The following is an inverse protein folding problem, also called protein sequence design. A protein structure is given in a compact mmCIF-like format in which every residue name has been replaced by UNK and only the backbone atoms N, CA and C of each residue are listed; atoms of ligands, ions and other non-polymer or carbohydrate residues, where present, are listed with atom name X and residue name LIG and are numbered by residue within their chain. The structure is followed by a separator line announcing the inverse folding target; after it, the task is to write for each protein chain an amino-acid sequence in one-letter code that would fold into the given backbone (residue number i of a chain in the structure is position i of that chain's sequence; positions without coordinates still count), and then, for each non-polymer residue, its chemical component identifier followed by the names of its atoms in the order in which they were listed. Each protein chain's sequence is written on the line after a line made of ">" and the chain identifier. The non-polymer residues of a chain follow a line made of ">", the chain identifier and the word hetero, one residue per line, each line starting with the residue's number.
data_IF_214600971559
#
_entry.id   IF_214600971559
#
_cell.length_a   1.000
_cell.length_b   1.000
_cell.length_c   1.000
_cell.angle_alpha   90.00
_cell.angle_beta   90.00
_cell.angle_gamma   90.00
#
_symmetry.space_group_name_H-M   'P 1'
#
loop_
_entity.id
_entity.type
_entity.pdbx_description
1 polymer ?
#
# COMPACT_ATOMS: atom_id res chain seq x y z
N UNK A 1 -42.14 0.68 60.10
CA UNK A 1 -42.29 1.51 58.64
C UNK A 1 -40.87 1.88 58.22
N UNK A 2 -39.82 1.76 58.94
CA UNK A 2 -38.60 2.90 58.16
C UNK A 2 -38.01 1.79 57.53
N UNK A 3 -38.40 0.31 57.24
CA UNK A 3 -37.92 -0.24 56.16
C UNK A 3 -38.07 -0.46 54.77
N UNK A 4 -38.93 0.62 54.28
CA UNK A 4 -39.61 0.70 52.73
C UNK A 4 -38.92 1.27 51.85
N UNK A 5 -38.27 2.67 52.89
CA UNK A 5 -37.73 3.80 52.11
C UNK A 5 -35.95 3.64 51.77
N UNK A 6 -35.51 2.72 52.61
CA UNK A 6 -33.89 1.73 52.76
C UNK A 6 -34.12 1.05 50.99
N UNK A 7 -35.52 -0.08 51.53
CA UNK A 7 -35.42 -0.89 49.93
C UNK A 7 -35.83 0.31 48.67
N UNK A 8 -36.58 1.27 48.65
CA UNK A 8 -36.73 1.76 47.21
C UNK A 8 -35.46 2.41 46.95
N UNK A 9 -34.62 2.88 48.02
CA UNK A 9 -32.69 3.54 47.66
C UNK A 9 -31.84 2.25 47.48
N UNK A 10 -31.98 1.11 47.70
CA UNK A 10 -31.21 0.33 47.45
C UNK A 10 -31.71 -0.35 45.71
N UNK A 11 -33.14 -0.07 45.78
CA UNK A 11 -33.24 -0.93 43.62
C UNK A 11 -33.28 0.59 43.24
N UNK A 12 -32.89 1.84 43.81
CA UNK A 12 -32.74 2.91 42.79
C UNK A 12 -31.24 3.05 42.52
N UNK A 13 -30.26 2.59 43.58
CA UNK A 13 -28.71 2.57 42.94
C UNK A 13 -28.65 1.17 42.32
N UNK A 14 -29.52 0.43 42.02
CA UNK A 14 -29.25 -0.87 41.85
C UNK A 14 -29.36 -0.57 40.18
N UNK A 15 -30.43 0.11 40.15
CA UNK A 15 -31.07 0.45 38.34
C UNK A 15 -30.14 1.60 38.30
N UNK A 16 -29.67 2.38 39.01
CA UNK A 16 -28.76 3.43 38.32
C UNK A 16 -27.25 2.72 38.07
N UNK A 17 -26.60 1.56 38.87
CA UNK A 17 -25.76 0.91 38.65
C UNK A 17 -25.70 0.38 37.11
N UNK A 18 -26.72 -0.25 37.26
CA UNK A 18 -26.87 -1.15 35.86
C UNK A 18 -26.99 -0.08 34.36
N UNK A 19 -27.65 0.97 34.83
CA UNK A 19 -27.66 1.87 33.73
C UNK A 19 -26.31 2.38 33.58
N UNK A 20 -25.43 2.78 34.01
CA UNK A 20 -24.40 3.32 34.06
C UNK A 20 -23.70 2.39 33.66
N UNK A 21 -23.64 0.98 33.63
CA UNK A 21 -23.03 -0.21 33.05
C UNK A 21 -23.68 -0.61 31.55
N UNK A 22 -24.71 -0.25 30.97
CA UNK A 22 -25.08 -0.08 29.89
C UNK A 22 -24.66 1.08 29.11
N UNK A 23 -24.16 2.12 29.21
CA UNK A 23 -23.95 3.24 28.22
C UNK A 23 -22.62 2.95 27.76
N UNK A 24 -21.73 1.59 28.82
CA UNK A 24 -20.32 1.75 28.17
C UNK A 24 -20.25 0.37 27.33
N UNK A 25 -21.69 -0.32 26.73
CA UNK A 25 -21.36 -1.21 25.68
C UNK A 25 -21.92 -0.36 24.21
N UNK A 26 -21.79 0.85 24.15
CA UNK A 26 -22.51 1.20 23.09
C UNK A 26 -20.91 1.81 22.29
N UNK A 27 -20.10 0.64 22.11
CA UNK A 27 -18.96 0.65 20.92
C UNK A 27 -19.06 0.06 19.93
N UNK A 28 -20.30 -0.41 19.56
CA UNK A 28 -20.85 -0.74 18.24
C UNK A 28 -20.31 0.47 16.90
N UNK A 29 -19.09 0.46 16.20
CA UNK A 29 -18.52 1.13 15.23
C UNK A 29 -19.94 0.86 14.40
N UNK A 30 -20.55 2.59 14.09
CA UNK A 30 -21.68 2.77 13.38
C UNK A 30 -21.18 2.42 12.07
N UNK A 31 -22.80 2.06 11.33
CA UNK A 31 -22.58 0.84 9.82
C UNK A 31 -21.47 2.03 8.83
N UNK A 32 -21.31 3.23 8.81
CA UNK A 32 -20.77 4.43 8.38
C UNK A 32 -19.14 4.03 8.65
N UNK A 33 -19.03 3.75 9.58
CA UNK A 33 -17.61 3.89 10.41
C UNK A 33 -16.99 2.85 10.17
N UNK A 34 -17.70 1.67 10.27
CA UNK A 34 -17.20 -0.20 9.85
C UNK A 34 -17.03 -0.09 8.16
N UNK A 35 -17.56 1.15 7.34
CA UNK A 35 -17.46 1.30 5.90
C UNK A 35 -16.20 2.38 5.67
N UNK A 36 -16.07 3.44 6.21
CA UNK A 36 -15.09 4.13 6.22
C UNK A 36 -13.42 3.05 6.66
N UNK A 37 -14.15 2.06 7.60
CA UNK A 37 -12.62 1.36 8.23
C UNK A 37 -12.18 0.40 6.92
N UNK A 38 -13.21 0.19 6.57
CA UNK A 38 -12.91 -1.08 5.17
C UNK A 38 -12.34 -0.18 4.06
N UNK A 39 -12.55 1.08 3.48
CA UNK A 39 -12.11 1.79 2.78
C UNK A 39 -10.58 2.01 3.18
N UNK A 40 -10.29 2.39 4.16
CA UNK A 40 -9.09 3.00 4.72
C UNK A 40 -8.29 1.44 5.00
N UNK A 41 -8.78 -0.43 4.72
CA UNK A 41 -7.81 -0.99 5.03
C UNK A 41 -7.48 -1.58 3.20
N UNK A 42 -8.58 -1.63 2.61
CA UNK A 42 -8.89 -2.00 1.07
C UNK A 42 -7.85 -0.79 0.51
N UNK A 43 -7.17 0.36 0.55
CA UNK A 43 -6.44 1.46 0.28
C UNK A 43 -5.02 1.14 0.63
N UNK A 44 -4.86 0.97 2.15
CA UNK A 44 -3.36 0.50 3.01
C UNK A 44 -3.23 -1.22 2.07
N UNK A 45 -4.00 -1.88 1.70
CA UNK A 45 -4.00 -3.64 1.56
C UNK A 45 -3.41 -3.24 -0.13
N UNK A 46 -3.88 -2.21 -0.87
CA UNK A 46 -3.38 -1.90 -2.68
C UNK A 46 -2.18 -1.35 -2.54
N UNK A 47 -1.61 -0.45 -1.59
CA UNK A 47 -0.33 0.45 -1.22
C UNK A 47 0.49 -0.61 -0.91
N UNK A 48 0.74 -1.55 0.18
CA UNK A 48 1.53 -2.80 0.10
C UNK A 48 1.71 -3.49 -1.24
N UNK A 49 0.71 -4.08 -1.22
CA UNK A 49 0.62 -4.87 -3.24
C UNK A 49 1.44 -3.71 -4.12
N UNK A 50 1.68 -2.66 -3.90
CA UNK A 50 2.55 -1.85 -5.31
C UNK A 50 3.78 -1.67 -4.55
N UNK A 51 4.18 -1.33 -3.13
CA UNK A 51 5.27 -1.21 -2.99
C UNK A 51 5.95 -2.72 -2.84
N UNK A 52 5.10 -4.08 -2.90
CA UNK A 52 6.19 -5.26 -2.87
C UNK A 52 6.14 -5.30 -4.68
N UNK A 53 5.70 -4.94 -5.10
CA UNK A 53 5.82 -5.03 -6.44
C UNK A 53 6.55 -3.93 -6.86
N UNK A 54 7.18 -2.99 -6.72
CA UNK A 54 8.01 -1.91 -6.58
C UNK A 54 9.39 -2.57 -5.87
N UNK A 55 9.28 -3.49 -5.02
CA UNK A 55 10.53 -4.27 -4.09
C UNK A 55 11.25 -5.33 -5.31
N UNK A 56 9.90 -6.00 -5.66
CA UNK A 56 10.56 -7.09 -6.26
C UNK A 56 10.95 -6.81 -7.89
N UNK A 57 10.47 -5.72 -8.10
CA UNK A 57 10.97 -5.23 -9.46
C UNK A 57 12.48 -4.88 -8.93
N UNK A 58 12.75 -4.19 -7.64
CA UNK A 58 14.36 -3.23 -7.40
C UNK A 58 15.03 -4.71 -7.37
N UNK A 59 14.84 -5.64 -6.52
CA UNK A 59 15.68 -7.43 -6.92
C UNK A 59 16.58 -7.58 -7.53
N UNK A 60 15.39 -7.69 -9.00
CA UNK A 60 15.78 -8.37 -10.29
C UNK A 60 15.99 -7.43 -11.33
N UNK A 61 17.16 -6.86 -11.70
CA UNK A 61 17.15 -5.98 -12.60
C UNK A 61 16.48 -6.43 -14.25
N UNK A 62 16.84 -7.73 -14.55
CA UNK A 62 16.46 -9.05 -15.46
C UNK A 62 14.74 -9.01 -15.49
N UNK A 63 13.93 -8.56 -14.75
CA UNK A 63 12.51 -8.56 -15.17
C UNK A 63 11.85 -7.53 -15.73
N UNK A 64 11.30 -7.81 -16.96
CA UNK A 64 10.52 -6.81 -17.62
C UNK A 64 9.83 -6.02 -16.88
N UNK A 65 9.94 -4.90 -16.92
CA UNK A 65 9.08 -3.66 -16.83
C UNK A 65 8.42 -3.25 -18.15
N UNK A 66 6.77 -3.69 -18.26
CA UNK A 66 6.13 -3.50 -19.14
C UNK A 66 6.03 -1.94 -19.27
N UNK A 67 6.11 -1.18 -20.78
CA UNK A 67 5.62 -0.03 -21.30
C UNK A 67 4.56 -0.11 -22.17
N UNK A 68 3.60 0.58 -22.05
CA UNK A 68 2.12 0.65 -22.87
C UNK A 68 1.27 1.54 -22.93
N UNK A 69 0.27 1.69 -23.98
CA UNK A 69 -0.45 2.78 -24.40
C UNK A 69 -1.66 2.71 -23.23
N UNK A 70 -2.22 1.74 -22.74
CA UNK A 70 -2.85 1.69 -21.85
C UNK A 70 -2.52 1.81 -19.69
N UNK A 71 -1.48 2.70 -19.82
CA UNK A 71 -0.96 2.92 -18.24
C UNK A 71 -1.31 4.35 -17.98
N UNK A 72 -1.73 4.88 -17.11
CA UNK A 72 -1.42 5.91 -16.98
C UNK A 72 -0.61 6.79 -16.75
N UNK A 73 -0.31 8.35 -16.59
CA UNK A 73 1.17 9.09 -16.57
C UNK A 73 1.63 8.67 -15.08
N UNK A 74 1.00 8.53 -14.07
CA UNK A 74 1.21 8.30 -12.93
C UNK A 74 2.28 7.06 -13.16
N UNK A 75 1.62 5.72 -13.46
CA UNK A 75 2.18 4.31 -13.88
C UNK A 75 2.98 4.45 -14.68
N UNK A 76 3.35 5.07 -15.43
CA UNK A 76 4.02 5.10 -16.33
C UNK A 76 5.19 5.64 -15.75
N UNK A 77 5.47 6.72 -14.85
CA UNK A 77 6.57 7.41 -14.22
C UNK A 77 6.85 6.64 -13.11
N UNK A 78 6.47 6.02 -12.54
CA UNK A 78 7.23 5.02 -11.47
C UNK A 78 8.02 3.88 -12.35
N UNK A 79 7.28 3.50 -13.15
CA UNK A 79 8.11 2.61 -14.04
C UNK A 79 9.17 2.64 -14.61
N UNK A 80 9.30 4.44 -15.20
CA UNK A 80 10.71 5.07 -15.14
C UNK A 80 11.61 5.69 -14.33
N UNK A 81 11.00 5.51 -12.86
CA UNK A 81 11.56 5.83 -11.73
C UNK A 81 12.31 4.06 -11.70
N UNK A 82 11.42 3.21 -11.63
CA UNK A 82 12.43 1.89 -10.86
C UNK A 82 13.26 2.06 -12.13
N UNK A 83 12.79 1.81 -13.67
CA UNK A 83 14.17 1.52 -14.75
C UNK A 83 15.46 2.35 -14.02
N UNK A 84 15.61 3.86 -13.94
CA UNK A 84 16.46 4.88 -13.55
C UNK A 84 16.84 4.17 -12.44
N UNK A 85 16.25 3.47 -11.07
CA UNK A 85 17.22 3.32 -9.82
C UNK A 85 17.46 2.03 -10.46
N UNK A 86 17.25 1.26 -10.79
CA UNK A 86 17.80 -0.12 -11.12
C UNK A 86 19.04 0.31 -12.42
N UNK A 87 19.07 0.87 -13.27
CA UNK A 87 20.54 1.37 -13.60
C UNK A 87 21.17 1.98 -13.23
N UNK A 88 20.81 2.58 -12.15
CA UNK A 88 22.01 3.50 -11.00
C UNK A 88 22.48 2.17 -10.11
N UNK A 89 21.85 1.52 -9.93
CA UNK A 89 22.36 0.18 -8.59
C UNK A 89 22.62 -0.82 -9.33
N UNK A 90 22.28 -1.70 -10.31
CA UNK A 90 22.78 -2.60 -10.92
C UNK A 90 23.69 -2.34 -12.55
N UNK A 91 23.71 -1.36 -12.85
CA UNK A 91 24.50 -1.00 -14.29
C UNK A 91 23.38 -1.35 -15.30
N UNK A 92 22.25 -1.99 -14.86
CA UNK A 92 21.45 -2.55 -16.04
C UNK A 92 20.22 -2.95 -15.87
N UNK A 93 18.92 -2.92 -16.92
CA UNK A 93 17.76 -2.71 -16.37
C UNK A 93 16.68 -3.25 -17.55
N UNK A 94 15.62 -3.73 -17.51
CA UNK A 94 15.04 -4.70 -18.87
C UNK A 94 13.95 -3.50 -18.52
N UNK A 95 13.42 -3.17 -19.92
CA UNK A 95 12.53 -2.49 -20.37
C UNK A 95 11.35 -2.48 -21.60
N UNK A 96 10.58 -2.51 -21.51
CA UNK A 96 9.69 -2.95 -22.39
C UNK A 96 10.20 -4.45 -23.44
N UNK A 97 10.94 -5.10 -22.98
CA UNK A 97 11.59 -6.34 -23.64
C UNK A 97 13.25 -6.29 -23.84
N UNK A 98 13.37 -4.82 -23.92
CA UNK A 98 15.04 -4.88 -24.70
C UNK A 98 15.70 -4.33 -23.14
N UNK A 99 16.87 -5.24 -22.98
CA UNK A 99 18.21 -4.96 -22.01
C UNK A 99 18.89 -4.12 -22.23
N UNK A 100 18.63 -2.50 -21.39
CA UNK A 100 19.53 -2.24 -21.43
C UNK A 100 20.93 -2.12 -20.36
N UNK A 101 21.65 -1.25 -20.10
CA UNK A 101 22.98 -0.85 -19.70
C UNK A 101 23.52 0.32 -19.77
N UNK A 102 24.45 0.74 -18.56
CA UNK A 102 25.07 1.95 -18.09
C UNK A 102 26.41 1.21 -18.70
N UNK A 103 26.63 2.81 -20.06
CA UNK A 103 28.16 2.38 -20.16
C UNK A 103 29.31 3.56 -18.98
N UNK A 104 30.61 3.11 -19.78
CA UNK A 104 31.54 3.17 -18.87
C UNK A 104 31.58 5.02 -18.18
N UNK A 105 30.38 5.85 -19.68
CA UNK A 105 31.04 7.66 -19.37
C UNK A 105 29.23 7.47 -18.79
N UNK A 106 28.41 6.75 -17.88
CA UNK A 106 27.33 6.78 -18.18
C UNK A 106 26.29 6.82 -18.86
N UNK A 107 26.45 7.29 -19.92
CA UNK A 107 25.27 6.88 -21.19
C UNK A 107 25.04 5.46 -21.29
N UNK A 108 23.39 5.36 -21.70
CA UNK A 108 22.90 4.16 -21.87
C UNK A 108 22.96 3.43 -23.37
N UNK A 109 23.04 2.37 -22.94
CA UNK A 109 23.33 1.04 -24.51
C UNK A 109 22.55 0.22 -24.17
N UNK A 110 22.11 -0.29 -25.27
CA UNK A 110 21.56 -1.80 -25.60
C UNK A 110 22.89 -2.49 -26.67
N UNK A 111 22.68 -3.59 -27.30
CA UNK A 111 23.21 -4.77 -27.30
C UNK A 111 22.60 -5.22 -29.15
N UNK A 112 23.18 -4.61 -29.86
CA UNK A 112 22.38 -5.27 -31.03
C UNK A 112 22.04 -6.48 -31.38
N UNK A 113 21.55 -7.19 -32.51
CA UNK A 113 21.43 -8.39 -32.66
C UNK A 113 22.63 -8.40 -33.61
N UNK A 114 23.72 -7.66 -34.07
CA UNK A 114 25.37 -8.16 -34.21
C UNK A 114 26.11 -8.23 -32.96
N UNK A 115 25.48 -7.87 -32.02
CA UNK A 115 26.40 -7.88 -30.98
C UNK A 115 27.00 -6.30 -30.32
N UNK A 116 27.06 -5.51 -31.38
CA UNK A 116 27.16 -4.37 -31.18
C UNK A 116 27.04 -3.39 -29.99
N UNK A 117 27.48 -1.92 -29.27
CA UNK A 117 26.67 -1.33 -28.37
C UNK A 117 26.26 -0.22 -29.17
N UNK A 118 24.63 -0.49 -29.16
CA UNK A 118 24.22 0.86 -29.58
C UNK A 118 23.65 1.62 -28.51
N UNK A 119 24.24 2.88 -28.20
CA UNK A 119 23.97 4.33 -27.56
C UNK A 119 22.29 4.65 -27.79
N UNK A 120 21.58 4.60 -27.11
CA UNK A 120 20.18 5.33 -26.76
C UNK A 120 19.95 6.40 -26.30
#
# INVERSE_FOLDING_TARGET
>A
MRLIPIFLITIFLYLYIKFKRRKGFSNRKNLMERFKQRFKNINVRRKRISEEFTNSLLLDPSKNIPLGTWYSEDELREKADIHRTRLSKFGKSKINGEMLFVGPKGGIYKISDDGKKKYV
#
